data_IF_840536167483
#
_entry.id   IF_840536167483
#
_cell.length_a   1.000
_cell.length_b   1.000
_cell.length_c   1.000
_cell.angle_alpha   90.00
_cell.angle_beta   90.00
_cell.angle_gamma   90.00
#
_symmetry.space_group_name_H-M   'P 1'
#
loop_
_entity.id
_entity.type
_entity.pdbx_description
1 polymer ?
#
# COMPACT_ATOMS: atom_id res chain seq x y z
N UNK A 1 1.91 -11.27 -10.79
CA UNK A 1 1.57 -10.35 -9.40
C UNK A 1 2.17 -11.08 -8.25
N UNK A 2 2.46 -10.52 -7.21
CA UNK A 2 2.88 -10.95 -5.67
C UNK A 2 2.15 -10.91 -4.47
N UNK A 3 1.82 -11.07 -3.82
CA UNK A 3 1.59 -10.16 -2.28
C UNK A 3 2.80 -10.37 -1.76
N UNK A 4 3.15 -8.85 -1.43
CA UNK A 4 4.51 -8.24 -1.04
C UNK A 4 3.95 -8.20 1.01
N UNK A 5 2.26 -8.41 0.92
CA UNK A 5 2.36 -7.38 2.42
C UNK A 5 0.72 -8.05 2.95
N UNK A 6 0.88 -8.25 3.88
CA UNK A 6 -0.23 -8.37 5.08
C UNK A 6 -1.10 -7.26 5.98
N UNK A 7 -1.96 -6.70 5.91
CA UNK A 7 -2.54 -5.63 6.75
C UNK A 7 -3.94 -5.66 7.29
N UNK A 8 -3.88 -5.36 8.60
CA UNK A 8 -5.42 -5.15 9.15
C UNK A 8 -5.58 -3.75 9.18
N UNK A 9 -6.65 -3.88 8.85
CA UNK A 9 -7.39 -2.09 9.47
C UNK A 9 -7.32 -1.63 10.90
N UNK A 10 -7.27 -0.63 10.90
CA UNK A 10 -7.37 0.07 12.35
C UNK A 10 -8.11 1.15 11.95
N UNK A 11 -8.50 2.00 13.55
CA UNK A 11 -9.16 3.05 13.32
C UNK A 11 -9.35 4.14 12.01
N UNK A 12 -7.58 4.69 12.44
CA UNK A 12 -6.89 5.80 11.52
C UNK A 12 -6.29 5.45 10.27
N UNK A 13 -6.31 3.68 9.76
CA UNK A 13 -5.87 3.16 8.96
C UNK A 13 -5.40 1.95 8.96
N UNK A 14 -4.27 1.36 8.39
CA UNK A 14 -3.92 0.00 8.35
C UNK A 14 -2.76 -0.34 8.99
N UNK A 15 -2.56 -1.41 9.48
CA UNK A 15 -1.08 -1.59 9.94
C UNK A 15 -0.54 -3.70 9.94
N UNK A 16 0.56 -3.25 9.27
CA UNK A 16 0.93 -4.76 8.90
C UNK A 16 2.20 -5.04 8.33
N UNK A 17 2.34 -5.73 7.88
CA UNK A 17 4.32 -5.75 7.50
C UNK A 17 4.44 -5.72 5.35
N UNK A 18 5.42 -5.55 4.98
CA UNK A 18 6.02 -5.05 3.71
C UNK A 18 7.20 -6.40 3.78
N UNK A 19 7.19 -7.48 2.87
CA UNK A 19 7.92 -8.17 2.81
C UNK A 19 8.49 -8.65 1.45
N UNK A 20 9.39 -8.72 1.02
CA UNK A 20 10.19 -9.21 0.13
C UNK A 20 11.22 -9.54 0.25
N UNK A 21 11.94 -10.19 -1.04
CA UNK A 21 13.22 -10.77 -0.82
C UNK A 21 14.12 -9.99 -0.28
N UNK A 22 14.80 -8.72 0.20
CA UNK A 22 15.53 -8.08 0.52
C UNK A 22 15.01 -7.29 1.25
N UNK A 23 13.53 -7.27 1.79
CA UNK A 23 12.89 -6.08 2.67
C UNK A 23 11.94 -6.79 3.69
N UNK A 24 11.84 -6.42 4.78
CA UNK A 24 10.95 -7.22 5.81
C UNK A 24 10.46 -5.87 6.87
N UNK A 25 9.61 -5.24 6.73
CA UNK A 25 9.42 -4.36 7.85
C UNK A 25 8.05 -4.03 8.43
N UNK A 26 7.86 -3.56 9.35
CA UNK A 26 6.17 -3.55 9.74
C UNK A 26 6.20 -1.90 9.15
N UNK A 27 4.74 -1.93 9.14
CA UNK A 27 4.59 -1.01 8.24
C UNK A 27 3.22 -0.60 8.64
N UNK A 28 2.73 0.82 8.31
CA UNK A 28 1.38 1.53 9.12
C UNK A 28 1.28 2.74 7.71
N UNK A 29 -0.05 2.21 7.18
CA UNK A 29 -1.01 3.16 6.48
C UNK A 29 -1.41 4.16 7.79
N UNK A 30 -1.20 5.82 7.35
CA UNK A 30 -2.06 6.55 8.42
C UNK A 30 -2.58 7.26 7.65
N UNK A 31 -4.19 7.30 7.95
CA UNK A 31 -5.07 8.26 6.59
C UNK A 31 -4.64 10.26 7.06
N UNK A 32 -4.64 10.69 5.92
CA UNK A 32 -3.93 12.06 5.86
C UNK A 32 -5.25 12.96 5.95
N UNK A 33 -5.44 13.92 6.71
CA UNK A 33 -6.42 14.88 7.44
C UNK A 33 -6.51 15.81 6.07
N UNK A 34 -7.55 16.03 5.89
CA UNK A 34 -8.45 17.10 4.47
C UNK A 34 -7.55 16.58 3.12
N UNK A 35 -6.96 15.18 2.66
CA UNK A 35 -6.25 15.10 1.57
C UNK A 35 -6.84 16.12 0.32
N UNK A 36 -6.00 16.99 -0.77
CA UNK A 36 -6.21 17.17 -1.69
C UNK A 36 -6.70 16.68 -2.66
N UNK A 37 -7.17 17.43 -3.86
CA UNK A 37 -8.11 16.18 -5.13
C UNK A 37 -7.33 15.22 -5.60
N UNK A 38 -5.47 15.38 -5.62
CA UNK A 38 -4.74 14.96 -6.10
C UNK A 38 -3.90 14.52 -5.55
N UNK A 39 -3.84 14.53 -3.85
CA UNK A 39 -3.13 14.12 -2.69
C UNK A 39 -3.49 12.79 -2.35
N UNK A 40 -2.49 12.55 -1.71
CA UNK A 40 -2.49 10.83 -1.09
C UNK A 40 -3.63 11.00 0.07
N UNK A 41 -3.89 9.80 -0.06
CA UNK A 41 -5.25 9.47 1.12
C UNK A 41 -4.61 8.95 2.20
N UNK A 42 -3.51 8.49 1.85
CA UNK A 42 -2.85 7.64 3.14
C UNK A 42 -1.38 7.77 2.88
N UNK A 43 -0.60 8.16 4.24
CA UNK A 43 0.74 8.26 3.98
C UNK A 43 1.49 6.71 5.03
N UNK A 44 2.28 6.18 4.42
CA UNK A 44 2.72 4.99 4.40
C UNK A 44 4.31 5.72 5.14
N UNK A 45 4.42 4.73 6.81
CA UNK A 45 5.79 4.70 7.34
C UNK A 45 6.16 3.54 7.24
N UNK A 46 7.50 3.04 8.34
CA UNK A 46 8.01 1.73 8.29
C UNK A 46 8.58 2.31 9.84
N UNK A 47 9.37 1.25 10.21
CA UNK A 47 10.19 1.46 12.20
C UNK A 47 10.82 3.05 12.10
N UNK A 48 10.43 3.67 13.02
CA UNK A 48 11.02 4.64 13.53
C UNK A 48 10.40 5.93 13.33
N UNK A 49 9.29 6.15 12.30
CA UNK A 49 8.38 7.03 11.67
C UNK A 49 9.14 7.00 10.26
N UNK A 50 9.80 6.88 9.63
CA UNK A 50 10.26 6.76 8.38
C UNK A 50 9.63 7.32 7.44
N UNK A 51 9.06 8.32 6.47
CA UNK A 51 7.97 8.07 5.33
C UNK A 51 8.45 7.00 4.14
N UNK A 52 8.28 5.83 3.67
CA UNK A 52 8.32 4.74 3.30
C UNK A 52 7.29 4.91 1.38
N UNK A 53 6.32 5.55 1.14
CA UNK A 53 5.15 6.00 0.63
C UNK A 53 3.71 6.30 0.93
N UNK A 54 2.88 6.16 -0.45
CA UNK A 54 1.25 7.10 -0.23
C UNK A 54 0.66 5.84 -0.79
N UNK A 55 -0.60 5.89 -0.33
CA UNK A 55 -1.82 5.49 -1.05
C UNK A 55 -2.51 6.32 -1.40
N UNK A 56 -3.52 6.15 -2.39
CA UNK A 56 -4.60 6.50 -3.23
C UNK A 56 -5.99 5.87 -2.80
N UNK A 57 -6.79 6.36 -2.42
CA UNK A 57 -8.24 5.35 -2.26
C UNK A 57 -8.84 5.53 -3.95
N UNK A 58 -9.38 4.46 -4.32
CA UNK A 58 -9.63 4.56 -5.75
C UNK A 58 -10.96 3.50 -5.84
N UNK A 59 -11.26 3.46 -6.44
CA UNK A 59 -12.91 2.42 -7.13
C UNK A 59 -13.32 2.09 -7.87
N UNK A 60 -13.13 0.22 -8.03
CA UNK A 60 -12.53 -0.51 -9.48
C UNK A 60 -14.53 -0.73 -10.24
N UNK A 61 -13.80 0.17 -11.57
CA UNK A 61 -15.52 -0.13 -12.53
C UNK A 61 -16.09 -1.48 -12.76
N UNK A 62 -14.88 -1.98 -13.03
CA UNK A 62 -14.93 -3.50 -13.26
C UNK A 62 -15.48 -4.79 -11.95
N UNK A 63 -14.87 -4.20 -10.83
CA UNK A 63 -15.18 -5.28 -9.55
C UNK A 63 -16.17 -4.65 -8.95
N UNK A 64 -16.59 -3.14 -8.89
CA UNK A 64 -17.24 -2.60 -7.94
C UNK A 64 -16.79 -2.83 -6.58
N UNK A 65 -15.29 -3.21 -6.36
CA UNK A 65 -14.59 -2.58 -5.10
C UNK A 65 -13.78 -2.01 -4.63
N UNK A 66 -13.51 -1.15 -3.74
CA UNK A 66 -12.70 -0.30 -2.80
C UNK A 66 -10.88 -1.27 -3.09
N UNK A 67 -10.24 0.27 -3.17
CA UNK A 67 -8.94 -0.23 -3.06
C UNK A 67 -7.91 0.78 -3.02
N UNK A 68 -7.19 0.76 -2.81
CA UNK A 68 -5.59 1.32 -2.25
C UNK A 68 -4.53 1.33 -3.32
N UNK A 69 -4.72 2.51 -4.41
CA UNK A 69 -3.47 2.42 -5.37
C UNK A 69 -2.18 2.89 -4.19
N UNK A 70 -1.18 2.26 -4.24
CA UNK A 70 -0.27 2.23 -3.54
C UNK A 70 1.35 2.37 -4.25
N UNK A 71 2.03 3.69 -3.51
CA UNK A 71 3.25 3.55 -4.24
C UNK A 71 4.20 3.77 -2.99
N UNK A 72 5.48 3.23 -3.09
CA UNK A 72 6.23 2.89 -2.25
C UNK A 72 8.02 3.49 -2.73
N UNK A 73 8.45 4.48 -2.05
CA UNK A 73 9.32 5.37 -2.69
C UNK A 73 10.37 5.63 -1.92
N UNK A 74 11.61 4.78 -1.59
CA UNK A 74 12.32 4.65 -0.49
C UNK A 74 13.37 5.16 -1.46
N UNK A 75 14.88 5.83 -1.03
CA UNK A 75 16.08 6.23 -1.25
C UNK A 75 16.72 4.67 -1.43
N UNK A 76 16.55 3.79 -1.04
CA UNK A 76 17.54 2.33 -1.00
C UNK A 76 16.76 2.24 -2.02
N UNK A 77 15.88 1.92 -2.52
CA UNK A 77 15.11 1.51 -3.82
C UNK A 77 15.42 1.96 -5.14
N UNK A 78 16.03 1.22 -6.05
CA UNK A 78 16.50 1.36 -7.16
C UNK A 78 15.04 2.19 -8.24
N UNK A 79 13.93 2.19 -8.11
CA UNK A 79 12.52 2.65 -8.43
C UNK A 79 11.76 2.18 -7.56
N UNK A 80 10.90 3.41 -7.63
CA UNK A 80 9.42 3.07 -7.34
C UNK A 80 8.52 1.80 -7.52
N UNK A 81 8.02 1.51 -6.26
CA UNK A 81 7.44 0.16 -6.40
C UNK A 81 6.10 0.51 -6.13
N UNK A 82 5.29 0.25 -7.05
CA UNK A 82 3.50 0.17 -7.16
C UNK A 82 3.19 -0.91 -6.79
N UNK A 83 2.08 -0.45 -6.19
CA UNK A 83 1.21 -2.05 -5.46
C UNK A 83 -0.13 -1.68 -5.19
N UNK A 84 -1.13 -2.63 -5.27
CA UNK A 84 -2.30 -2.20 -4.62
C UNK A 84 -2.80 -3.06 -3.05
N UNK A 85 -3.35 -2.08 -2.47
CA UNK A 85 -3.78 -2.44 -1.25
C UNK A 85 -5.44 -2.97 -1.45
N UNK A 86 -5.89 -4.51 -1.13
CA UNK A 86 -7.31 -4.74 -1.42
C UNK A 86 -7.46 -6.03 -0.67
N UNK A 87 -8.66 -6.07 -0.25
CA UNK A 87 -9.28 -7.13 0.37
C UNK A 87 -9.11 -8.54 -0.96
N UNK A 88 -8.78 -9.32 -0.14
CA UNK A 88 -8.77 -11.00 -1.10
C UNK A 88 -10.11 -11.98 -0.67
N UNK A 89 -10.69 -12.24 -1.44
CA UNK A 89 -11.54 -13.47 -0.52
C UNK A 89 -10.43 -14.66 -0.07
N UNK A 90 -11.45 -15.13 1.39
CA UNK A 90 -10.72 -16.25 1.46
C UNK A 90 -9.05 -15.91 2.07
N UNK A 91 -8.58 -14.77 2.30
CA UNK A 91 -7.14 -14.37 2.97
C UNK A 91 -7.81 -13.39 4.03
N UNK A 92 -7.05 -13.70 5.11
CA UNK A 92 -7.24 -12.73 6.40
C UNK A 92 -6.42 -11.08 6.35
N UNK A 93 -7.88 -10.23 6.44
CA UNK A 93 -7.04 -9.00 5.82
C UNK A 93 -7.33 -8.46 4.60
N UNK A 94 -6.03 -7.15 4.44
CA UNK A 94 -5.74 -6.71 3.28
C UNK A 94 -4.36 -7.10 2.60
N UNK A 95 -4.64 -7.19 1.14
CA UNK A 95 -3.29 -7.95 0.82
C UNK A 95 -2.93 -6.78 0.27
N UNK A 96 -1.38 -6.74 0.13
CA UNK A 96 -0.30 -5.16 -0.46
C UNK A 96 0.20 -6.43 -1.69
N UNK A 97 -0.39 -6.33 -2.96
CA UNK A 97 -0.47 -7.03 -4.27
C UNK A 97 0.62 -6.01 -4.92
N UNK A 98 1.78 -6.37 -5.31
CA UNK A 98 3.06 -5.76 -6.10
C UNK A 98 2.24 -6.41 -7.59
N UNK A 99 2.81 -5.84 -8.61
CA UNK A 99 2.31 -6.22 -10.11
C UNK A 99 3.77 -5.73 -10.52
N UNK A 100 4.66 -5.98 -11.94
CA UNK A 100 5.43 -5.40 -12.74
C UNK A 100 4.84 -4.84 -13.79
N UNK A 101 5.20 -3.45 -13.66
CA UNK A 101 4.67 -2.78 -14.60
C UNK A 101 4.85 -3.68 -16.21
N UNK A 102 4.19 -3.82 -17.25
CA UNK A 102 4.36 -4.25 -18.82
C UNK A 102 4.79 -3.53 -19.38
N UNK A 103 6.29 -3.45 -19.57
CA UNK A 103 7.02 -2.09 -20.62
C UNK A 103 6.62 -2.81 -22.35
N UNK A 104 5.15 -2.23 -22.13
CA UNK A 104 5.00 -2.58 -23.87
C UNK A 104 4.42 -0.95 -24.12
#
# INVERSE_FOLDING_TARGET
MATIGTFTSTENGFTGSIRTLTLNVKARFQRVDNPSEKGPHFRIFAAGSVELGAGWQKHSEQTGRDYLSVKLDDPSFPAPIYATLVEVEGEDGLQLIWSRPNRD
#
